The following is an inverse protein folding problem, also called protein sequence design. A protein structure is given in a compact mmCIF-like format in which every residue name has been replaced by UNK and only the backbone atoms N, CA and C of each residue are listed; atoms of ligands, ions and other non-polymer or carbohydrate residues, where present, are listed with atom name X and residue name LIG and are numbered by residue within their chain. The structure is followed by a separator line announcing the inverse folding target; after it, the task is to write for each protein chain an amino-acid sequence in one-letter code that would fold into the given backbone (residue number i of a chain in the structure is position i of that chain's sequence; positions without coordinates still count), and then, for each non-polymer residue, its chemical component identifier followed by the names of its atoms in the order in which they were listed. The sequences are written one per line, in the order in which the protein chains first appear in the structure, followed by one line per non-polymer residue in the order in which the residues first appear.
data_IF_500005643075
#
_entry.id   IF_500005643075
#
_cell.length_a   1.000
_cell.length_b   1.000
_cell.length_c   1.000
_cell.angle_alpha   90.00
_cell.angle_beta   90.00
_cell.angle_gamma   90.00
#
_symmetry.space_group_name_H-M   'P 1'
#
loop_
_entity.id
_entity.type
_entity.pdbx_description
1 polymer ?
#
# COMPACT_ATOMS: atom_id res chain seq x y z
N UNK A 1 21.26 -16.06 -4.78
CA UNK A 1 20.01 -14.80 -4.72
C UNK A 1 19.79 -14.79 -2.99
N UNK A 2 19.79 -13.66 -2.20
CA UNK A 2 20.24 -13.13 -1.21
C UNK A 2 18.86 -12.73 -0.48
N UNK A 3 17.79 -13.71 -0.17
CA UNK A 3 16.98 -13.55 0.85
C UNK A 3 16.91 -12.36 2.16
N UNK A 4 18.01 -11.79 1.95
CA UNK A 4 18.45 -10.99 3.33
C UNK A 4 18.24 -9.42 3.26
N UNK A 5 17.24 -8.84 2.61
CA UNK A 5 17.21 -7.23 2.14
C UNK A 5 15.36 -7.46 3.42
N UNK A 6 14.94 -8.75 3.64
CA UNK A 6 13.47 -8.36 4.38
C UNK A 6 12.44 -8.34 3.42
N UNK A 7 11.04 -8.00 3.66
CA UNK A 7 9.89 -8.32 3.32
C UNK A 7 10.06 -6.38 2.36
N UNK A 8 9.50 -7.06 0.76
CA UNK A 8 9.37 -6.07 0.17
C UNK A 8 7.85 -5.36 -0.58
N UNK A 9 7.78 -4.89 -1.11
CA UNK A 9 6.47 -4.46 -1.87
C UNK A 9 7.22 -3.35 -3.09
N UNK A 10 6.73 -3.68 -3.95
CA UNK A 10 7.35 -3.15 -5.35
C UNK A 10 6.26 -3.11 -6.41
N UNK A 11 5.29 -1.84 -6.66
CA UNK A 11 4.35 -1.46 -7.54
C UNK A 11 5.26 -1.24 -8.85
N UNK A 12 4.35 -1.99 -10.19
CA UNK A 12 4.88 -1.44 -11.11
C UNK A 12 4.08 -0.66 -12.01
N UNK A 13 4.38 0.22 -12.50
CA UNK A 13 3.63 1.10 -13.46
C UNK A 13 3.49 0.45 -15.03
N UNK A 14 2.56 0.64 -16.04
CA UNK A 14 2.31 0.30 -17.08
C UNK A 14 3.50 0.97 -17.80
N UNK A 15 3.85 2.21 -18.04
CA UNK A 15 5.31 3.25 -18.40
C UNK A 15 6.43 2.24 -17.96
N UNK A 16 6.58 1.12 -17.46
CA UNK A 16 8.07 0.15 -17.34
C UNK A 16 8.75 1.18 -15.97
N UNK A 17 8.08 2.02 -15.35
CA UNK A 17 8.60 2.17 -13.98
C UNK A 17 8.23 1.27 -12.97
N UNK A 18 8.85 1.07 -11.97
CA UNK A 18 8.36 0.47 -10.98
C UNK A 18 9.63 1.23 -9.32
N UNK A 19 8.36 1.43 -8.41
CA UNK A 19 8.75 2.08 -7.02
C UNK A 19 8.85 0.73 -5.93
N UNK A 20 10.01 1.15 -5.30
CA UNK A 20 10.09 0.33 -3.82
C UNK A 20 9.14 1.47 -2.92
N UNK A 21 8.33 0.64 -2.04
CA UNK A 21 7.24 1.09 -1.41
C UNK A 21 7.21 0.14 0.34
N UNK A 22 7.24 1.10 1.21
CA UNK A 22 6.77 0.60 2.47
C UNK A 22 5.19 -0.06 2.35
N UNK A 23 4.44 0.65 1.92
CA UNK A 23 2.79 0.76 1.74
C UNK A 23 2.43 1.19 0.66
N UNK A 24 1.82 0.23 -0.51
CA UNK A 24 1.00 1.13 -1.58
C UNK A 24 -0.45 0.33 -1.67
N UNK A 25 -1.77 0.97 -2.05
CA UNK A 25 -2.77 0.93 -2.58
C UNK A 25 -2.73 1.76 -3.85
N UNK A 26 -3.73 0.50 -5.13
CA UNK A 26 -3.77 0.68 -6.36
C UNK A 26 -5.05 0.09 -6.75
N UNK A 27 -5.88 1.31 -7.75
CA UNK A 27 -7.38 0.76 -8.23
C UNK A 27 -8.18 1.74 -7.61
N UNK A 28 -9.64 1.45 -8.06
CA UNK A 28 -10.61 3.10 -7.58
C UNK A 28 -10.70 2.61 -5.92
N UNK A 29 -10.21 4.28 -6.17
CA UNK A 29 -10.71 5.16 -4.88
C UNK A 29 -9.30 4.16 -4.02
N UNK A 30 -8.09 4.12 -4.14
CA UNK A 30 -6.70 3.88 -3.59
C UNK A 30 -6.22 4.95 -3.06
N UNK A 31 -7.11 6.32 -3.40
CA UNK A 31 -6.47 7.48 -2.61
C UNK A 31 -7.18 7.39 -1.04
N UNK A 32 -8.25 6.72 -0.91
CA UNK A 32 -8.67 6.82 1.08
C UNK A 32 -7.52 5.67 1.52
N UNK A 33 -7.53 4.47 0.99
CA UNK A 33 -6.66 3.23 1.42
C UNK A 33 -5.19 4.05 1.45
N UNK A 34 -4.63 4.81 0.39
CA UNK A 34 -3.16 5.47 0.90
C UNK A 34 -3.12 6.50 1.97
N UNK A 35 -4.25 7.12 2.16
CA UNK A 35 -4.29 8.22 3.03
C UNK A 35 -4.35 7.21 5.26
N UNK A 36 -5.02 6.24 4.72
CA UNK A 36 -4.77 5.26 5.77
C UNK A 36 -3.50 4.83 6.05
N UNK A 37 -2.94 4.19 5.14
CA UNK A 37 -1.36 3.62 4.92
C UNK A 37 -0.99 4.54 5.43
N UNK A 38 -0.32 6.31 5.39
CA UNK A 38 0.34 7.33 5.63
C UNK A 38 0.25 7.44 7.22
N UNK A 39 -0.76 7.13 7.11
CA UNK A 39 -0.99 8.11 9.04
C UNK A 39 -0.68 7.00 9.68
N UNK A 40 -0.68 5.84 9.08
CA UNK A 40 -0.10 4.37 10.36
C UNK A 40 1.19 4.07 9.87
N UNK A 41 2.07 4.17 9.09
CA UNK A 41 3.11 3.59 8.37
C UNK A 41 4.29 3.68 9.43
N UNK A 42 4.34 4.45 10.57
CA UNK A 42 5.42 4.25 11.43
C UNK A 42 4.99 3.11 12.49
N UNK A 43 3.54 2.61 12.41
CA UNK A 43 3.00 1.40 13.38
C UNK A 43 3.72 -0.09 12.86
N UNK A 44 3.81 -0.20 11.29
CA UNK A 44 4.29 -1.11 10.56
C UNK A 44 5.40 -2.05 11.05
N UNK A 45 6.59 -1.62 11.03
CA UNK A 45 7.80 -2.03 11.95
C UNK A 45 7.44 -3.26 12.81
N UNK A 46 6.39 -2.11 13.66
CA UNK A 46 6.54 -2.80 15.41
C UNK A 46 5.32 -3.78 15.27
N UNK A 47 4.50 -3.84 14.47
CA UNK A 47 2.98 -4.67 14.32
C UNK A 47 2.95 -5.74 14.29
N UNK A 48 2.52 -7.01 14.79
CA UNK A 48 2.16 -8.20 14.55
C UNK A 48 1.45 -8.73 13.31
N UNK A 49 1.71 -9.51 12.66
CA UNK A 49 1.64 -10.34 11.56
C UNK A 49 0.10 -10.07 11.35
N UNK A 50 -0.88 -10.09 12.02
CA UNK A 50 -2.30 -10.00 12.47
C UNK A 50 -2.62 -8.86 12.69
N UNK A 51 -2.09 -7.87 13.45
CA UNK A 51 -2.68 -6.45 13.21
C UNK A 51 -2.16 -6.04 11.62
N UNK A 52 -0.93 -6.26 11.38
CA UNK A 52 -0.60 -5.21 9.54
C UNK A 52 -1.72 -6.47 8.48
N UNK A 53 -2.51 -7.25 9.00
CA UNK A 53 -3.63 -7.66 8.48
C UNK A 53 -4.95 -6.69 8.46
N UNK A 54 -5.22 -6.66 10.04
CA UNK A 54 -6.50 -5.43 10.19
C UNK A 54 -5.83 -3.93 9.73
N UNK A 55 -5.06 -3.82 9.71
CA UNK A 55 -4.44 -2.10 9.11
C UNK A 55 -4.93 -2.53 7.39
N UNK A 56 -4.30 -3.55 6.84
CA UNK A 56 -4.37 -3.64 5.63
C UNK A 56 -5.92 -3.54 5.24
N UNK A 57 -7.54 -4.41 5.75
CA UNK A 57 -8.74 -4.72 5.95
C UNK A 57 -9.04 -3.19 6.28
N UNK A 58 -8.53 -2.91 7.25
CA UNK A 58 -9.07 -0.71 7.72
C UNK A 58 -9.24 -0.09 6.48
N UNK A 59 -7.51 0.11 5.92
CA UNK A 59 -7.72 0.63 4.67
C UNK A 59 -8.56 0.23 3.30
N UNK A 60 -8.78 -1.12 2.92
CA UNK A 60 -9.49 -1.28 1.85
C UNK A 60 -10.79 -0.65 2.35
N UNK A 61 -11.42 -0.95 3.78
CA UNK A 61 -12.76 -0.86 3.67
C UNK A 61 -13.23 0.64 3.52
N UNK A 62 -11.98 1.21 3.89
CA UNK A 62 -11.89 3.10 3.39
C UNK A 62 -12.29 3.29 1.72
N UNK A 63 -12.08 2.17 0.96
CA UNK A 63 -11.78 2.25 -0.56
C UNK A 63 -13.73 2.05 -0.92
N UNK A 64 -14.29 1.75 -0.04
CA UNK A 64 -15.46 0.63 -0.06
C UNK A 64 -16.68 1.81 -0.21
N UNK A 65 -17.98 1.79 -1.10
CA UNK A 65 -18.86 2.83 -0.46
C UNK A 65 -19.71 2.54 0.65
N UNK A 66 -19.89 3.47 1.41
CA UNK A 66 -21.03 3.05 2.94
C UNK A 66 -21.89 1.33 2.72
N UNK A 67 -22.58 1.38 1.54
CA UNK A 67 -23.68 0.48 1.88
C UNK A 67 -22.88 -0.84 1.37
N UNK A 68 -21.79 -0.80 1.20
CA UNK A 68 -20.75 -1.91 0.63
C UNK A 68 -20.34 -3.07 2.18
N UNK A 69 -19.75 -3.79 2.47
CA UNK A 69 -18.70 -4.16 3.31
C UNK A 69 -17.94 -5.59 2.61
N UNK A 70 -16.68 -5.76 3.28
CA UNK A 70 -15.61 -6.69 3.34
C UNK A 70 -16.49 -8.29 3.52
N UNK A 71 -16.24 -8.93 3.02
CA UNK A 71 -17.14 -10.46 2.87
C UNK A 71 -16.19 -11.55 2.43
N UNK A 72 -16.12 -12.51 2.52
CA UNK A 72 -15.24 -14.12 2.07
C UNK A 72 -15.24 -14.08 0.67
N UNK A 73 -16.15 -13.51 0.23
CA UNK A 73 -16.35 -13.48 -1.51
C UNK A 73 -15.76 -12.64 -2.19
N UNK A 74 -15.25 -11.09 -1.70
CA UNK A 74 -14.87 -9.99 -2.03
C UNK A 74 -13.72 -9.24 -1.53
N UNK A 75 -12.87 -10.06 -0.34
CA UNK A 75 -11.63 -10.26 -0.02
C UNK A 75 -10.78 -11.36 -0.37
N UNK A 76 -9.57 -11.15 -0.47
CA UNK A 76 -8.09 -12.03 -0.65
C UNK A 76 -7.08 -11.74 0.14
N UNK A 77 -6.65 -12.57 0.80
CA UNK A 77 -5.44 -12.22 2.10
C UNK A 77 -4.30 -12.58 1.51
N UNK A 78 -3.17 -12.31 1.05
CA UNK A 78 -1.71 -12.58 1.16
C UNK A 78 -0.83 -12.34 1.43
N UNK A 79 0.07 -13.64 2.60
CA UNK A 79 0.90 -13.23 3.24
C UNK A 79 2.13 -14.05 3.07
N UNK A 80 3.17 -13.39 2.92
CA UNK A 80 4.48 -13.74 3.21
C UNK A 80 5.93 -13.12 3.95
N UNK A 81 6.29 -13.51 4.90
CA UNK A 81 7.68 -13.14 5.65
C UNK A 81 8.93 -14.18 5.85
N UNK A 82 10.06 -14.38 6.30
CA UNK A 82 10.97 -14.83 6.82
C UNK A 82 10.58 -16.47 6.57
N UNK A 83 9.75 -16.29 7.64
CA UNK A 83 9.54 -17.99 8.20
C UNK A 83 8.59 -18.28 7.16
N UNK A 84 7.78 -17.66 6.28
CA UNK A 84 6.24 -17.91 5.89
C UNK A 84 6.65 -18.00 4.19
N UNK A 85 6.20 -18.98 3.46
CA UNK A 85 6.66 -19.02 2.16
C UNK A 85 4.73 -18.39 1.67
N UNK A 86 4.67 -17.33 0.39
CA UNK A 86 4.01 -17.31 0.18
C UNK A 86 2.72 -18.08 -0.12
N UNK A 87 1.47 -17.60 1.18
CA UNK A 87 0.45 -17.96 1.32
C UNK A 87 -0.76 -17.40 0.88
N UNK A 88 -1.92 -17.80 0.17
CA UNK A 88 -3.14 -16.83 0.01
C UNK A 88 -3.68 -17.54 1.33
N UNK A 89 -4.71 -16.75 1.99
CA UNK A 89 -5.76 -17.24 2.85
C UNK A 89 -7.20 -17.83 2.88
N UNK A 90 -7.50 -19.14 3.00
CA UNK A 90 -8.54 -19.85 2.66
C UNK A 90 -9.83 -18.86 3.03
N UNK A 91 -11.20 -18.85 2.62
CA UNK A 91 -12.91 -18.61 3.43
C UNK A 91 -12.25 -18.34 4.80
N UNK A 92 -12.11 -19.60 5.54
CA UNK A 92 -12.26 -19.51 7.20
C UNK A 92 -11.31 -18.60 7.53
N UNK A 93 -10.21 -18.17 6.96
CA UNK A 93 -9.10 -17.67 7.41
C UNK A 93 -9.58 -16.46 7.40
N UNK A 94 -9.71 -15.83 6.28
CA UNK A 94 -10.10 -14.81 5.71
C UNK A 94 -11.46 -14.38 6.91
N UNK A 95 -12.42 -14.83 6.98
CA UNK A 95 -13.37 -14.38 8.13
C UNK A 95 -13.30 -14.55 9.57
N UNK A 96 -12.44 -15.25 9.81
CA UNK A 96 -11.35 -15.29 11.18
C UNK A 96 -10.90 -13.22 11.33
N UNK A 97 -10.90 -12.93 10.44
CA UNK A 97 -9.95 -11.53 10.17
C UNK A 97 -10.84 -10.74 9.69
N UNK A 98 -11.76 -10.97 9.02
CA UNK A 98 -13.13 -9.94 8.99
C UNK A 98 -13.89 -9.99 10.42
N UNK A 99 -14.08 -10.60 11.07
CA UNK A 99 -15.08 -10.45 12.17
C UNK A 99 -14.01 -9.60 13.26
N UNK A 100 -12.82 -10.06 13.41
CA UNK A 100 -12.34 -9.09 13.89
C UNK A 100 -12.34 -7.53 14.20
N UNK A 101 -12.54 -7.30 12.52
CA UNK A 101 -12.43 -5.80 12.07
C UNK A 101 -13.93 -4.88 11.78
N UNK A 102 -14.91 -5.91 12.09
CA UNK A 102 -16.73 -5.65 11.89
C UNK A 102 -17.52 -5.07 13.46
N UNK A 103 -16.16 -5.25 13.91
CA UNK A 103 -16.65 -4.35 15.46
C UNK A 103 -16.17 -3.49 16.05
N UNK A 104 -15.06 -2.56 15.00
CA UNK A 104 -14.76 -1.11 14.84
C UNK A 104 -15.26 -0.53 14.03
N UNK A 105 -16.40 0.50 14.62
CA UNK A 105 -16.67 1.86 14.43
C UNK A 105 -16.01 1.98 12.80
N UNK A 106 -16.33 2.29 12.16
CA UNK A 106 -15.94 3.02 10.87
C UNK A 106 -15.95 4.92 11.15
N UNK A 107 -14.90 4.67 11.61
CA UNK A 107 -14.41 6.38 11.96
C UNK A 107 -15.01 7.09 10.77
N UNK A 108 -15.99 7.94 11.66
CA UNK A 108 -16.84 8.67 10.50
C UNK A 108 -15.93 10.13 10.28
N UNK A 109 -16.10 10.07 8.94
CA UNK A 109 -15.60 11.38 8.55
C UNK A 109 -14.07 11.43 7.52
N UNK A 110 -14.09 10.64 6.31
CA UNK A 110 -13.74 11.29 4.96
C UNK A 110 -13.73 12.88 4.99
N UNK A 111 -13.47 13.74 5.50
CA UNK A 111 -13.84 14.62 5.24
C UNK A 111 -12.82 15.37 3.99
N UNK A 112 -13.81 15.57 3.05
CA UNK A 112 -13.74 16.09 2.19
C UNK A 112 -11.83 16.11 1.52
N UNK A 113 -11.72 15.38 0.64
CA UNK A 113 -10.61 15.05 -0.35
C UNK A 113 -10.55 15.28 -1.38
N UNK A 114 -9.88 16.47 -2.04
CA UNK A 114 -10.09 16.74 -3.40
C UNK A 114 -9.98 15.44 -4.57
N UNK A 115 -10.32 15.23 -5.35
CA UNK A 115 -10.75 14.08 -6.40
C UNK A 115 -8.79 14.36 -6.95
N UNK A 116 -8.58 12.70 -6.88
CA UNK A 116 -7.59 12.45 -7.27
C UNK A 116 -6.21 12.82 -8.20
N UNK A 117 -5.04 13.89 -7.37
CA UNK A 117 -4.61 13.96 -8.19
C UNK A 117 -3.19 12.83 -8.72
N UNK A 118 -2.93 12.54 -10.24
CA UNK A 118 -2.37 11.54 -10.95
C UNK A 118 -0.53 11.64 -9.80
N UNK A 119 -0.52 10.32 -9.76
CA UNK A 119 1.19 10.01 -8.90
C UNK A 119 1.87 11.34 -9.39
N UNK A 120 2.24 12.43 -8.66
CA UNK A 120 3.48 13.26 -9.03
C UNK A 120 4.39 12.03 -8.71
N UNK A 121 5.43 11.96 -9.36
CA UNK A 121 6.80 11.46 -9.59
C UNK A 121 7.90 12.23 -8.38
N UNK A 122 8.34 11.35 -7.60
CA UNK A 122 9.17 12.52 -6.24
C UNK A 122 10.25 13.22 -7.31
N UNK A 123 10.19 14.57 -6.91
CA UNK A 123 11.25 15.44 -7.95
C UNK A 123 12.52 14.33 -7.59
N UNK A 124 13.12 14.54 -8.89
CA UNK A 124 14.20 13.67 -9.12
C UNK A 124 15.52 14.23 -8.70
N UNK A 125 16.34 13.57 -7.71
CA UNK A 125 17.05 13.88 -6.86
C UNK A 125 18.13 14.46 -8.12
N UNK A 126 18.58 15.06 -7.64
CA UNK A 126 19.68 15.71 -8.53
C UNK A 126 20.87 14.64 -8.92
N UNK A 127 20.82 14.12 -10.20
CA UNK A 127 21.98 13.56 -10.76
C UNK A 127 23.45 14.26 -10.72
N UNK A 128 24.46 14.12 -10.96
CA UNK A 128 25.26 14.58 -10.91
C UNK A 128 25.60 15.45 -12.34
N UNK A 129 25.53 16.92 -12.18
CA UNK A 129 26.23 17.61 -13.58
C UNK A 129 27.73 17.13 -14.16
N UNK A 130 27.23 16.90 -15.45
CA UNK A 130 28.39 16.85 -16.69
C UNK A 130 28.70 17.54 -16.53
N UNK A 131 29.99 18.42 -16.95
CA UNK A 131 30.93 19.47 -17.04
C UNK A 131 30.52 19.81 -18.43
N UNK A 132 30.24 21.59 -18.96
CA UNK A 132 29.78 21.65 -20.05
C UNK A 132 31.10 22.26 -20.94
N UNK A 133 31.26 21.40 -21.79
CA UNK A 133 33.02 21.30 -22.87
C UNK A 133 32.59 22.37 -23.39
N UNK A 134 33.04 23.70 -23.74
CA UNK A 134 32.96 25.07 -24.30
C UNK A 134 33.62 24.45 -25.55
N UNK A 135 32.83 24.88 -26.52
CA UNK A 135 34.10 25.06 -27.64
C UNK A 135 33.43 26.58 -28.20
N UNK A 136 35.22 26.93 -28.10
CA UNK A 136 35.44 28.23 -29.08
C UNK A 136 35.61 27.40 -30.42
N UNK A 137 35.02 28.62 -31.31
CA UNK A 137 36.26 28.70 -32.48
C UNK A 137 35.57 30.31 -33.26
N UNK A 138 36.55 30.72 -33.62
CA UNK A 138 36.67 32.05 -34.68
C UNK A 138 35.33 32.53 -35.44
#
# INVERSE_FOLDING_TARGET
CSQDQGPHVYQTCPSANYFDCKAMAVGSRSQSARTYLEKHLEEFPTCDTEELVKHGLRALRDTLPNELELNTKNVSIGLVGKATVFKVFDENQTANYLQLIEGEEKRGGAGDLPADPVPQPPPAGEGPQDPTVAMDTE
#
